data_IF_339954723224
#
_entry.id   IF_339954723224
#
_cell.length_a   1.000
_cell.length_b   1.000
_cell.length_c   1.000
_cell.angle_alpha   90.00
_cell.angle_beta   90.00
_cell.angle_gamma   90.00
#
_symmetry.space_group_name_H-M   'P 1'
#
loop_
_entity.id
_entity.type
_entity.pdbx_description
1 polymer ?
#
# COMPACT_ATOMS: atom_id res chain seq x y z
N UNK A 1 13.39 2.48 -76.63
CA UNK A 1 13.87 1.30 -75.40
C UNK A 1 14.82 1.94 -74.28
N UNK A 2 14.08 3.12 -73.52
CA UNK A 2 15.23 3.52 -72.47
C UNK A 2 14.28 3.09 -71.26
N UNK A 3 13.35 3.01 -70.71
CA UNK A 3 12.14 3.10 -69.45
C UNK A 3 12.23 1.63 -69.03
N UNK A 4 12.34 0.23 -70.09
CA UNK A 4 12.61 -0.96 -69.33
C UNK A 4 14.29 -1.22 -68.27
N UNK A 5 15.15 -0.81 -68.71
CA UNK A 5 16.48 -0.39 -67.98
C UNK A 5 16.36 0.05 -66.57
N UNK A 6 15.36 1.26 -66.60
CA UNK A 6 15.57 2.03 -65.38
C UNK A 6 14.49 1.41 -64.17
N UNK A 7 13.31 0.32 -64.41
CA UNK A 7 12.75 -0.50 -63.92
C UNK A 7 13.21 -1.45 -63.24
N UNK A 8 13.90 -1.82 -64.28
CA UNK A 8 14.94 -3.15 -64.40
C UNK A 8 15.96 -3.22 -63.09
N UNK A 9 16.83 -2.12 -62.90
CA UNK A 9 17.92 -0.83 -62.06
C UNK A 9 16.63 -0.59 -61.01
N UNK A 10 15.76 0.02 -60.72
CA UNK A 10 15.46 0.03 -59.98
C UNK A 10 15.17 -1.33 -59.03
N UNK A 11 14.32 -2.34 -59.37
CA UNK A 11 13.92 -3.54 -59.04
C UNK A 11 15.00 -3.98 -57.95
N UNK A 12 16.17 -4.26 -59.36
CA UNK A 12 17.16 -5.25 -58.68
C UNK A 12 18.15 -3.85 -57.49
N UNK A 13 17.98 -2.57 -57.27
CA UNK A 13 18.25 -1.89 -56.15
C UNK A 13 17.04 -1.98 -54.64
N UNK A 14 15.57 -2.41 -55.12
CA UNK A 14 14.77 -2.91 -54.03
C UNK A 14 14.98 -3.91 -53.43
N UNK A 15 15.12 -4.75 -54.02
CA UNK A 15 15.74 -6.10 -53.93
C UNK A 15 17.08 -6.28 -52.97
N UNK A 16 17.82 -5.61 -53.66
CA UNK A 16 19.08 -4.97 -52.57
C UNK A 16 19.09 -4.47 -50.97
N UNK A 17 18.29 -3.27 -51.28
CA UNK A 17 17.89 -3.16 -50.08
C UNK A 17 16.99 -3.43 -49.09
N UNK A 18 15.97 -4.07 -49.45
CA UNK A 18 15.58 -5.25 -48.29
C UNK A 18 16.29 -6.45 -48.20
N UNK A 19 17.10 -6.74 -48.72
CA UNK A 19 18.17 -8.10 -48.47
C UNK A 19 18.83 -7.72 -47.53
N UNK A 20 19.49 -6.02 -47.71
CA UNK A 20 20.30 -5.76 -46.47
C UNK A 20 20.22 -5.29 -45.19
N UNK A 21 18.12 -4.93 -45.84
CA UNK A 21 17.45 -4.66 -44.25
C UNK A 21 17.05 -5.56 -43.49
N UNK A 22 16.51 -6.68 -43.88
CA UNK A 22 16.59 -8.31 -43.35
C UNK A 22 17.67 -8.61 -42.93
N UNK A 23 19.03 -8.21 -43.20
CA UNK A 23 20.16 -8.58 -42.89
C UNK A 23 20.60 -7.95 -41.74
N UNK A 24 20.24 -6.92 -41.53
CA UNK A 24 20.05 -5.63 -40.61
C UNK A 24 19.31 -6.09 -39.65
N UNK A 25 18.50 -6.32 -39.68
CA UNK A 25 17.18 -6.88 -38.53
C UNK A 25 17.67 -8.03 -38.28
N UNK A 26 18.27 -9.01 -39.25
CA UNK A 26 18.89 -10.62 -38.63
C UNK A 26 20.24 -10.40 -37.82
N UNK A 27 20.51 -8.74 -37.72
CA UNK A 27 22.26 -8.82 -37.09
C UNK A 27 21.93 -7.95 -35.89
N UNK A 28 20.51 -7.61 -35.61
CA UNK A 28 20.10 -7.13 -34.94
C UNK A 28 19.63 -8.30 -33.74
N UNK A 29 18.91 -9.31 -34.09
CA UNK A 29 18.10 -10.42 -33.39
C UNK A 29 19.05 -11.33 -33.49
N UNK A 30 20.95 -11.50 -33.67
CA UNK A 30 21.85 -12.11 -33.39
C UNK A 30 22.00 -12.02 -31.98
N UNK A 31 22.01 -13.40 -30.80
CA UNK A 31 22.28 -13.24 -29.90
C UNK A 31 23.04 -12.68 -29.68
N UNK A 32 22.94 -10.87 -28.68
CA UNK A 32 23.84 -10.35 -28.25
C UNK A 32 24.07 -11.26 -26.51
N UNK A 33 24.93 -11.75 -26.46
CA UNK A 33 25.70 -12.77 -24.99
C UNK A 33 25.93 -11.70 -24.18
N UNK A 34 25.57 -10.45 -24.35
CA UNK A 34 25.26 -9.40 -23.33
C UNK A 34 24.11 -9.33 -23.46
N UNK A 35 23.20 -10.47 -22.65
CA UNK A 35 21.06 -10.08 -21.97
C UNK A 35 21.90 -8.81 -21.18
N UNK A 36 20.90 -7.72 -21.23
CA UNK A 36 20.94 -6.91 -19.62
C UNK A 36 20.64 -7.93 -18.41
N UNK A 37 21.71 -8.34 -17.53
CA UNK A 37 21.15 -8.98 -16.48
C UNK A 37 19.72 -8.62 -16.37
N UNK A 38 19.17 -10.24 -17.09
CA UNK A 38 17.53 -10.28 -16.56
C UNK A 38 17.34 -9.92 -15.29
N UNK A 39 16.04 -8.62 -15.44
CA UNK A 39 15.70 -7.65 -14.40
C UNK A 39 15.71 -8.75 -13.59
N UNK A 40 15.91 -8.81 -12.18
CA UNK A 40 15.62 -10.09 -11.63
C UNK A 40 14.44 -10.46 -11.46
N UNK A 41 13.95 -11.58 -12.01
CA UNK A 41 12.51 -12.53 -12.06
C UNK A 41 12.09 -11.77 -10.13
N UNK A 42 11.12 -10.68 -10.55
CA UNK A 42 10.16 -10.56 -9.38
C UNK A 42 9.45 -11.32 -9.79
N UNK A 43 8.91 -12.18 -8.79
CA UNK A 43 7.81 -13.25 -8.46
C UNK A 43 6.42 -12.19 -8.38
N UNK A 44 5.39 -12.01 -9.21
CA UNK A 44 4.41 -11.65 -9.43
C UNK A 44 3.77 -11.18 -7.84
N UNK A 45 3.65 -10.39 -7.20
CA UNK A 45 3.34 -9.90 -5.83
C UNK A 45 1.81 -10.83 -5.50
N UNK A 46 1.68 -12.14 -5.42
CA UNK A 46 0.85 -13.15 -5.27
C UNK A 46 0.26 -12.82 -3.60
N UNK A 47 0.81 -12.20 -2.71
CA UNK A 47 0.42 -11.49 -1.48
C UNK A 47 -0.50 -10.49 -1.75
N UNK A 48 -2.02 -10.40 -1.41
CA UNK A 48 -2.80 -9.17 -1.45
C UNK A 48 -1.99 -8.21 -0.24
N UNK A 49 -1.94 -7.07 -1.12
CA UNK A 49 -1.47 -5.68 -0.15
C UNK A 49 -2.09 -5.51 0.53
N UNK A 50 -2.10 -4.94 1.96
CA UNK A 50 -2.54 -4.20 2.82
C UNK A 50 -3.21 -2.91 1.50
N UNK A 51 -4.16 -2.71 2.19
CA UNK A 51 -4.91 -1.56 1.39
C UNK A 51 -5.09 0.18 2.33
N UNK A 52 -4.89 0.86 2.64
CA UNK A 52 -5.34 2.04 3.39
C UNK A 52 -5.75 3.42 2.65
N UNK A 53 -7.22 3.35 3.62
CA UNK A 53 -8.03 4.48 3.29
C UNK A 53 -7.80 6.16 3.68
N UNK A 54 -6.97 6.56 4.57
CA UNK A 54 -6.58 7.68 4.96
C UNK A 54 -6.99 7.69 6.50
N UNK A 55 -7.20 6.84 7.20
CA UNK A 55 -7.72 6.03 8.48
C UNK A 55 -6.91 6.50 9.62
N UNK A 56 -6.43 7.40 10.42
CA UNK A 56 -5.14 7.57 11.38
C UNK A 56 -5.31 6.54 11.99
N UNK A 57 -6.34 5.87 12.31
CA UNK A 57 -6.07 4.65 13.54
C UNK A 57 -5.20 3.52 13.29
N UNK A 58 -5.79 3.50 11.63
CA UNK A 58 -5.22 2.12 10.72
C UNK A 58 -3.40 2.30 10.09
N UNK A 59 -3.42 3.51 10.30
CA UNK A 59 -1.66 3.89 9.76
C UNK A 59 -0.55 2.97 9.97
N UNK A 60 -0.58 2.90 11.63
CA UNK A 60 1.00 1.91 11.97
C UNK A 60 0.27 0.86 11.43
N UNK A 61 -0.84 0.04 11.31
CA UNK A 61 -1.05 -1.36 10.94
C UNK A 61 -0.76 -1.43 9.45
N UNK A 62 -1.40 -1.00 8.78
CA UNK A 62 -0.69 -0.35 7.38
C UNK A 62 0.93 -0.06 7.03
N UNK A 63 1.46 0.43 7.64
CA UNK A 63 3.04 0.62 7.38
C UNK A 63 3.40 -0.44 7.57
N UNK A 64 3.09 -0.94 9.19
CA UNK A 64 3.83 -2.05 9.61
C UNK A 64 3.79 -3.20 8.42
N UNK A 65 2.44 -3.38 7.91
CA UNK A 65 2.68 -4.75 6.86
C UNK A 65 2.54 -4.45 5.38
N UNK A 66 2.92 -3.01 5.14
CA UNK A 66 3.30 -2.93 3.42
C UNK A 66 4.60 -2.60 3.67
N UNK A 67 6.01 -1.86 4.41
CA UNK A 67 7.29 -2.44 4.83
C UNK A 67 7.80 -3.32 4.98
N UNK A 68 6.92 -4.71 5.68
CA UNK A 68 7.61 -6.12 5.85
C UNK A 68 7.50 -6.63 4.72
N UNK A 69 5.97 -6.04 3.35
CA UNK A 69 6.29 -6.61 2.28
C UNK A 69 7.57 -6.44 1.57
N UNK A 70 7.55 -5.07 1.34
CA UNK A 70 8.20 -4.35 0.52
C UNK A 70 9.69 -4.36 0.82
N UNK A 71 10.43 -5.20 2.27
CA UNK A 71 11.10 -5.52 2.69
C UNK A 71 11.84 -6.83 2.11
N UNK A 72 10.66 -7.49 1.51
CA UNK A 72 10.70 -9.04 0.63
C UNK A 72 11.23 -8.08 -0.82
N UNK A 73 11.19 -7.39 -1.72
CA UNK A 73 11.18 -6.83 -2.49
C UNK A 73 12.55 -5.18 -2.62
N UNK A 74 13.56 -5.97 -1.56
CA UNK A 74 14.63 -4.89 -1.74
C UNK A 74 15.07 -4.50 -3.28
N UNK A 75 15.42 -5.43 -3.83
CA UNK A 75 15.94 -5.31 -5.18
C UNK A 75 15.21 -4.64 -6.30
N UNK A 76 13.85 -4.19 -5.85
CA UNK A 76 12.74 -3.95 -6.67
C UNK A 76 13.27 -2.38 -7.12
N UNK A 77 13.06 -1.37 -7.97
CA UNK A 77 12.99 -0.24 -8.48
C UNK A 77 12.29 0.68 -7.60
N UNK A 78 12.47 1.80 -7.41
CA UNK A 78 11.76 2.84 -6.77
C UNK A 78 10.36 2.82 -7.57
N UNK A 79 10.24 2.81 -8.69
CA UNK A 79 8.54 3.06 -9.69
C UNK A 79 8.37 1.57 -9.09
N UNK A 80 8.64 1.04 -8.87
CA UNK A 80 7.61 -0.58 -8.89
C UNK A 80 6.95 -0.76 -7.43
N UNK A 81 8.09 0.01 -6.77
CA UNK A 81 7.90 0.27 -5.07
C UNK A 81 6.18 1.20 -5.01
N UNK A 82 6.38 2.60 -6.12
CA UNK A 82 5.61 3.73 -5.95
C UNK A 82 4.18 2.63 -6.68
N UNK A 83 4.87 2.14 -7.60
CA UNK A 83 3.45 1.41 -8.04
C UNK A 83 2.19 1.44 -7.16
N UNK A 84 3.10 -0.29 -6.13
CA UNK A 84 2.30 -1.06 -5.61
C UNK A 84 2.07 0.37 -4.15
N UNK A 85 2.88 1.30 -3.81
CA UNK A 85 2.05 2.12 -2.98
C UNK A 85 0.54 2.60 -3.45
N UNK A 86 0.93 3.30 -4.36
CA UNK A 86 0.00 4.15 -5.32
C UNK A 86 -1.08 3.11 -5.07
N UNK A 87 -1.58 1.66 -5.75
CA UNK A 87 -2.48 0.86 -5.71
C UNK A 87 -3.05 0.64 -4.04
N UNK A 88 -1.99 0.24 -3.56
CA UNK A 88 -2.57 0.04 -1.90
C UNK A 88 -3.28 1.89 -0.88
N UNK A 89 -2.95 2.83 -1.76
CA UNK A 89 -4.12 3.71 -1.27
C UNK A 89 -4.95 3.74 -1.91
N UNK A 90 -6.52 4.02 -1.26
CA UNK A 90 -7.61 3.66 -1.49
C UNK A 90 -8.06 5.18 -0.72
N UNK A 91 -9.93 5.51 -1.06
CA UNK A 91 -10.65 6.40 -0.35
C UNK A 91 -9.76 7.74 -0.38
N UNK A 92 -9.35 7.89 1.23
CA UNK A 92 -8.86 9.68 0.98
C UNK A 92 -6.91 10.04 0.90
N UNK A 93 -7.06 8.35 1.18
CA UNK A 93 -5.39 8.44 1.22
C UNK A 93 -4.72 8.51 -0.35
N UNK A 94 -6.09 8.01 -1.44
CA UNK A 94 -5.46 7.66 -2.95
C UNK A 94 -4.99 9.23 -3.67
N UNK A 95 -5.50 10.12 -3.09
CA UNK A 95 -4.95 11.67 -3.45
C UNK A 95 -4.05 12.38 -2.75
N UNK A 96 -3.30 11.67 -1.79
CA UNK A 96 -2.30 12.32 -0.89
C UNK A 96 -0.99 12.42 -1.94
N UNK A 97 -0.69 11.75 -2.56
CA UNK A 97 0.87 11.79 -3.59
C UNK A 97 0.32 12.68 -4.40
N UNK A 98 1.25 13.44 -4.57
CA UNK A 98 1.30 14.53 -5.95
C UNK A 98 1.88 13.49 -7.00
N UNK A 99 1.21 14.22 -8.40
CA UNK A 99 1.59 13.84 -9.83
C UNK A 99 2.77 14.17 -9.98
N UNK A 100 3.78 14.98 -9.71
CA UNK A 100 5.19 15.27 -9.72
C UNK A 100 6.11 14.16 -9.64
N UNK A 101 5.36 13.71 -8.19
CA UNK A 101 6.34 12.58 -7.38
C UNK A 101 6.17 11.29 -8.07
N UNK A 102 4.54 11.34 -8.66
CA UNK A 102 4.44 9.92 -9.79
C UNK A 102 5.39 9.91 -10.70
N UNK A 103 5.44 10.66 -11.36
CA UNK A 103 5.86 11.06 -12.70
C UNK A 103 7.70 10.94 -12.62
N UNK A 104 7.81 11.01 -11.22
CA UNK A 104 9.77 11.22 -11.14
C UNK A 104 10.64 10.08 -10.69
N UNK A 105 9.21 8.80 -10.52
CA UNK A 105 9.11 7.46 -9.60
C UNK A 105 9.63 7.77 -8.06
N UNK A 106 9.30 8.73 -7.56
CA UNK A 106 9.99 8.93 -6.63
C UNK A 106 9.37 8.53 -5.21
N UNK A 107 9.61 6.55 -4.88
CA UNK A 107 9.21 5.88 -3.71
C UNK A 107 9.57 6.98 -2.51
N UNK A 108 11.03 7.13 -2.03
CA UNK A 108 10.63 7.78 -0.96
C UNK A 108 9.86 9.25 -0.17
N UNK A 109 9.90 9.69 -1.49
CA UNK A 109 8.97 11.47 -1.66
C UNK A 109 7.85 10.87 -0.98
N UNK A 110 7.05 10.07 -2.02
CA UNK A 110 5.20 9.58 -1.92
C UNK A 110 5.31 9.08 -0.13
N UNK A 111 6.38 7.83 -0.22
CA UNK A 111 6.11 7.42 1.65
C UNK A 111 6.46 8.89 2.64
N UNK A 112 7.40 9.53 2.62
CA UNK A 112 7.48 10.60 3.21
C UNK A 112 6.24 11.45 3.32
N UNK A 113 5.62 11.50 2.37
CA UNK A 113 4.42 12.73 2.42
C UNK A 113 2.99 11.64 3.48
N UNK A 114 2.98 10.59 2.80
CA UNK A 114 2.31 9.84 4.03
C UNK A 114 2.56 10.12 5.37
N UNK A 115 3.92 9.65 5.30
CA UNK A 115 4.36 9.85 7.19
C UNK A 115 3.94 11.37 7.51
N UNK A 116 4.43 12.32 6.88
CA UNK A 116 3.95 13.29 7.43
C UNK A 116 2.46 13.69 7.60
N UNK A 117 1.68 12.92 7.09
CA UNK A 117 0.39 13.77 6.81
C UNK A 117 -0.20 12.67 8.14
N UNK A 118 -0.22 11.12 8.05
CA UNK A 118 -0.38 10.41 8.88
C UNK A 118 0.02 9.44 10.26
N UNK A 119 1.50 10.10 10.13
CA UNK A 119 2.23 9.45 11.49
C UNK A 119 2.23 10.73 12.54
N UNK A 120 1.19 11.20 12.94
CA UNK A 120 1.22 12.19 13.85
C UNK A 120 0.31 10.93 14.99
N UNK A 121 1.10 10.42 16.04
CA UNK A 121 1.28 9.40 16.77
C UNK A 121 -0.22 10.49 18.02
N UNK A 122 0.05 11.55 17.95
CA UNK A 122 -0.50 11.97 19.29
C UNK A 122 -1.81 12.27 19.02
N UNK A 123 -2.25 12.40 17.42
CA UNK A 123 -3.87 12.49 17.11
C UNK A 123 -4.25 11.12 16.85
N UNK A 124 -3.62 9.69 17.07
CA UNK A 124 -3.73 8.64 16.73
C UNK A 124 -3.87 7.82 18.15
N UNK A 125 -2.99 8.01 19.17
CA UNK A 125 -3.55 7.97 20.28
C UNK A 125 -5.04 8.89 21.18
N UNK A 126 -5.26 10.02 20.36
CA UNK A 126 -6.30 10.75 21.26
C UNK A 126 -7.36 10.05 20.49
N UNK A 127 -7.21 9.67 19.29
CA UNK A 127 -8.55 8.97 18.70
C UNK A 127 -8.53 7.65 19.30
N UNK A 128 -7.93 6.78 19.57
CA UNK A 128 -7.61 5.77 20.01
C UNK A 128 -8.78 5.61 21.32
N UNK A 129 -8.10 6.89 22.40
CA UNK A 129 -8.61 6.97 23.80
C UNK A 129 -10.56 7.49 23.58
N UNK A 130 -10.39 8.46 22.62
CA UNK A 130 -11.69 9.21 22.50
C UNK A 130 -12.59 7.78 21.96
N UNK A 131 -11.97 6.99 21.31
CA UNK A 131 -13.55 5.58 20.90
C UNK A 131 -13.45 4.94 21.94
N UNK A 132 -12.48 4.95 23.12
CA UNK A 132 -12.94 4.04 24.55
C UNK A 132 -13.73 4.75 25.27
N UNK A 133 -13.67 6.29 25.52
CA UNK A 133 -14.29 6.75 26.36
C UNK A 133 -15.96 7.51 26.06
N UNK A 134 -16.17 7.18 24.52
CA UNK A 134 -17.22 7.97 23.54
C UNK A 134 -17.94 6.77 23.43
N UNK A 135 -17.61 5.20 23.91
CA UNK A 135 -18.41 4.15 23.48
C UNK A 135 -20.12 4.20 24.14
N UNK A 136 -21.25 3.70 23.62
CA UNK A 136 -22.64 4.41 23.71
C UNK A 136 -22.83 3.30 24.55
N UNK A 137 -23.56 3.81 25.84
CA UNK A 137 -24.46 3.45 27.22
C UNK A 137 -25.61 2.60 26.38
N UNK A 138 -25.28 1.31 26.92
CA UNK A 138 -26.32 -0.03 26.58
C UNK A 138 -27.69 0.39 27.36
N UNK A 139 -28.69 0.51 26.75
CA UNK A 139 -30.12 0.79 27.55
C UNK A 139 -31.54 -0.75 27.89
N UNK A 140 -30.26 -1.69 27.33
CA UNK A 140 -31.11 -2.76 27.45
C UNK A 140 -29.68 -3.69 27.12
N UNK A 141 -30.22 -5.00 27.84
CA UNK A 141 -29.56 -6.49 27.72
C UNK A 141 -29.44 -6.49 26.18
N UNK A 142 -28.73 -6.46 25.53
CA UNK A 142 -28.34 -6.69 24.10
C UNK A 142 -26.90 -7.22 23.72
N UNK A 143 -27.27 -9.06 23.77
CA UNK A 143 -25.84 -9.62 22.76
C UNK A 143 -24.99 -8.67 22.12
N UNK A 144 -26.07 -7.79 21.39
CA UNK A 144 -25.06 -7.50 20.29
C UNK A 144 -24.52 -6.15 20.47
N UNK A 145 -25.09 -5.11 21.46
CA UNK A 145 -24.37 -4.63 21.67
C UNK A 145 -23.25 -4.47 22.95
N UNK A 146 -22.98 -5.79 23.75
CA UNK A 146 -22.52 -6.16 24.50
C UNK A 146 -20.78 -6.41 23.61
N UNK A 147 -21.18 -7.49 22.84
CA UNK A 147 -20.21 -7.58 21.22
C UNK A 147 -19.76 -6.46 20.75
N UNK A 148 -19.94 -5.45 20.60
CA UNK A 148 -19.98 -4.52 20.11
C UNK A 148 -18.81 -3.09 21.01
N UNK A 149 -19.45 -3.38 22.08
CA UNK A 149 -17.97 -2.58 22.69
C UNK A 149 -17.12 -3.42 23.02
N UNK A 150 -17.38 -4.99 23.34
CA UNK A 150 -16.07 -5.43 23.43
C UNK A 150 -15.34 -5.50 22.33
N UNK A 151 -15.48 -5.68 21.16
CA UNK A 151 -14.82 -5.35 19.42
C UNK A 151 -14.19 -4.08 19.62
N UNK A 152 -14.55 -3.00 19.64
CA UNK A 152 -14.47 -1.90 19.66
C UNK A 152 -13.39 -1.65 20.44
N UNK A 153 -13.48 -1.81 22.14
CA UNK A 153 -12.72 -1.66 22.64
C UNK A 153 -11.09 -2.63 22.62
N UNK A 154 -11.18 -3.90 22.24
CA UNK A 154 -10.65 -4.85 22.11
C UNK A 154 -9.80 -3.98 20.34
N UNK A 155 -10.37 -3.60 19.78
CA UNK A 155 -9.37 -3.07 18.60
C UNK A 155 -8.76 -1.54 19.05
N UNK A 156 -9.28 -0.70 19.27
CA UNK A 156 -8.80 0.63 20.42
C UNK A 156 -7.35 -0.07 21.48
N UNK A 157 -7.73 -0.94 22.03
CA UNK A 157 -6.78 -1.22 22.95
C UNK A 157 -5.68 -1.95 22.06
N UNK A 158 -5.82 -2.87 21.06
CA UNK A 158 -4.46 -3.11 20.20
C UNK A 158 -4.02 -2.33 19.16
N UNK A 159 -4.79 -1.20 18.98
CA UNK A 159 -3.87 0.29 18.12
C UNK A 159 -3.20 0.83 19.59
N UNK A 160 -3.38 0.82 20.39
CA UNK A 160 -2.45 1.86 21.80
C UNK A 160 -1.21 0.94 21.94
N UNK A 161 -1.63 -0.98 22.18
CA UNK A 161 -0.04 -1.62 22.17
C UNK A 161 0.44 -1.36 21.07
N UNK A 162 0.21 -1.24 19.67
CA UNK A 162 0.98 -0.91 18.48
C UNK A 162 1.72 -0.14 18.34
N UNK A 163 1.36 0.96 19.21
CA UNK A 163 1.95 2.49 19.33
C UNK A 163 2.66 1.95 20.74
N UNK A 164 3.00 1.42 21.03
CA UNK A 164 3.50 1.42 22.00
C UNK A 164 3.39 1.52 23.43
N UNK A 165 2.05 1.59 23.97
CA UNK A 165 1.53 2.31 24.71
C UNK A 165 0.52 0.93 25.27
N UNK A 166 1.13 -0.14 25.98
CA UNK A 166 0.02 -0.83 26.62
C UNK A 166 -0.61 -0.45 27.53
N UNK A 167 -2.07 -1.08 27.62
CA UNK A 167 -3.08 -0.51 28.34
C UNK A 167 -2.76 -1.72 29.49
N UNK A 168 -1.49 -1.34 30.50
CA UNK A 168 -1.35 -2.32 32.03
C UNK A 168 -1.84 -1.49 33.15
N UNK A 169 -1.81 -2.47 34.32
CA UNK A 169 -1.89 -2.05 35.74
C UNK A 169 -2.88 -1.15 36.09
N UNK A 170 -2.88 0.58 35.72
CA UNK A 170 -3.88 1.66 36.30
C UNK A 170 -4.82 2.09 35.11
N UNK A 171 -3.61 2.03 33.83
CA UNK A 171 -4.80 1.88 32.47
C UNK A 171 -5.78 0.74 32.48
N UNK A 172 -5.31 -0.37 32.56
CA UNK A 172 -6.20 -1.66 32.55
C UNK A 172 -7.32 -1.86 33.73
N UNK A 173 -7.09 -0.79 35.10
CA UNK A 173 -8.35 -0.62 35.93
C UNK A 173 -9.15 0.67 35.99
N UNK A 174 -8.72 1.30 34.94
CA UNK A 174 -9.51 2.60 34.62
C UNK A 174 -10.59 2.52 33.58
N UNK A 175 -10.03 1.21 32.35
CA UNK A 175 -11.05 1.03 31.49
C UNK A 175 -11.79 -0.17 31.61
N UNK A 176 -11.52 -1.26 32.97
CA UNK A 176 -12.54 -1.96 33.50
C UNK A 176 -13.51 -1.04 34.18
N UNK A 177 -13.17 0.28 34.85
CA UNK A 177 -13.93 0.93 35.22
C UNK A 177 -15.03 2.16 34.43
N UNK A 178 -14.45 2.39 33.07
CA UNK A 178 -15.37 2.42 32.40
C UNK A 178 -15.87 2.04 31.48
N UNK A 179 -15.71 0.57 31.58
CA UNK A 179 -16.80 -0.79 30.70
C UNK A 179 -17.63 -0.71 31.48
N UNK A 180 -17.85 -0.85 33.14
CA UNK A 180 -18.59 -1.37 33.59
C UNK A 180 -19.70 -0.08 34.19
N UNK A 181 -19.58 1.16 33.97
CA UNK A 181 -20.55 2.19 33.50
C UNK A 181 -21.15 2.26 32.87
N UNK A 182 -20.85 1.41 31.16
CA UNK A 182 -21.14 1.66 30.37
C UNK A 182 -22.13 0.08 30.14
N UNK A 183 -22.11 -0.81 30.69
CA UNK A 183 -23.25 -1.97 30.82
C UNK A 183 -23.94 -1.52 31.95
N UNK A 184 -24.93 -1.90 31.56
CA UNK A 184 -26.52 -1.65 32.40
C UNK A 184 -26.73 -2.37 34.21
N UNK A 185 -27.66 -1.89 35.07
CA UNK A 185 -27.23 -2.44 36.40
C UNK A 185 -27.49 -3.97 36.51
N UNK A 186 -28.45 -4.13 35.73
CA UNK A 186 -28.68 -6.17 35.42
C UNK A 186 -27.43 -6.82 34.93
N UNK A 187 -26.79 -6.19 33.92
CA UNK A 187 -26.01 -6.95 33.55
C UNK A 187 -24.34 -7.06 34.59
N UNK A 188 -24.02 -6.02 35.39
CA UNK A 188 -23.31 -6.01 36.63
C UNK A 188 -23.49 -6.90 37.74
N UNK A 189 -24.87 -7.62 37.42
CA UNK A 189 -25.26 -8.58 38.79
C UNK A 189 -24.98 -10.02 38.52
N UNK A 190 -25.53 -10.25 37.16
CA UNK A 190 -24.75 -11.14 36.40
C UNK A 190 -23.68 -11.83 36.49
#
# INVERSE_FOLDING_TARGET
MKFISFESSYSQLFVKLTMLLEAAIKREAAPNVNQPAALPYVPPLKAPLPTFDGNYENWFAFKNMFTNVMARYEHESPAIKLYHLRNSLVGAAAGVIDQDIINNNDYEAAWDTLRERYEDKQVIIDKHIDAIFNLPTMGKDSAVGLRKIIDTCSENVDGLKNLELPVDGLGEMMLLNVLSKKMDIETRKA
#
